data_IF_111676024492
#
_entry.id   IF_111676024492
#
_cell.length_a   1.000
_cell.length_b   1.000
_cell.length_c   1.000
_cell.angle_alpha   90.00
_cell.angle_beta   90.00
_cell.angle_gamma   90.00
#
_symmetry.space_group_name_H-M   'P 1'
#
loop_
_entity.id
_entity.type
_entity.pdbx_description
1 polymer ?
#
# COMPACT_ATOMS: atom_id res chain seq x y z
N UNK A 1 23.56 -2.42 -13.15
CA UNK A 1 23.30 -2.16 -11.41
C UNK A 1 23.37 -0.81 -11.75
N UNK A 2 21.78 -0.49 -11.43
CA UNK A 2 21.63 0.97 -11.70
C UNK A 2 21.32 1.84 -10.58
N UNK A 3 21.74 3.62 -10.68
CA UNK A 3 21.84 4.54 -9.93
C UNK A 3 21.13 5.01 -8.67
N UNK A 4 20.35 3.59 -7.74
CA UNK A 4 19.68 3.72 -6.63
C UNK A 4 19.99 3.70 -5.30
N UNK A 5 21.38 3.26 -5.48
CA UNK A 5 22.80 3.10 -3.80
C UNK A 5 21.83 3.61 -2.68
N UNK A 6 21.33 4.37 -2.41
CA UNK A 6 21.08 5.37 -1.78
C UNK A 6 19.69 5.72 -0.71
N UNK A 7 18.78 5.75 -1.29
CA UNK A 7 17.21 5.84 -1.90
C UNK A 7 16.34 4.69 -0.68
N UNK A 8 16.30 5.03 0.19
CA UNK A 8 15.32 4.25 1.31
C UNK A 8 14.03 4.56 0.64
N UNK A 9 13.11 3.41 0.83
CA UNK A 9 11.38 3.26 0.67
C UNK A 9 10.84 1.81 1.36
N UNK A 10 9.79 2.92 1.89
CA UNK A 10 8.58 1.77 2.31
C UNK A 10 7.66 1.34 1.17
N UNK A 11 7.98 -0.31 1.11
CA UNK A 11 7.64 -0.78 0.05
C UNK A 11 7.19 -2.36 1.07
N UNK A 12 6.04 -2.93 0.00
CA UNK A 12 5.82 -4.27 0.72
C UNK A 12 6.29 -4.96 -0.78
N UNK A 13 6.56 -6.50 -0.29
CA UNK A 13 7.05 -7.28 -1.78
C UNK A 13 6.18 -8.33 -1.28
N UNK A 14 6.01 -9.29 -2.88
CA UNK A 14 5.43 -10.06 -2.87
C UNK A 14 6.01 -11.80 -3.14
N UNK A 15 5.93 -12.25 -2.26
CA UNK A 15 6.44 -13.92 -2.55
C UNK A 15 5.34 -14.63 -2.47
N UNK A 16 5.71 -15.69 -4.06
CA UNK A 16 4.80 -16.65 -4.11
C UNK A 16 4.76 -17.87 -2.86
N UNK A 17 3.83 -18.49 -3.35
CA UNK A 17 4.24 -19.70 -2.33
C UNK A 17 4.92 -20.62 -2.64
N UNK A 18 6.24 -20.56 -3.52
CA UNK A 18 7.18 -21.78 -4.13
C UNK A 18 7.96 -20.74 -3.54
N UNK A 19 8.15 -19.33 -2.72
CA UNK A 19 9.69 -18.85 -2.24
C UNK A 19 10.16 -17.75 -2.92
N UNK A 20 9.43 -17.61 -4.65
CA UNK A 20 9.84 -16.64 -5.36
C UNK A 20 8.99 -15.65 -5.37
N UNK A 21 10.25 -14.16 -5.45
CA UNK A 21 9.85 -13.05 -5.29
C UNK A 21 8.87 -12.53 -6.79
N UNK A 22 7.75 -12.46 -6.83
CA UNK A 22 6.61 -11.90 -7.68
C UNK A 22 6.83 -10.42 -7.97
N UNK A 23 7.15 -9.52 -7.06
CA UNK A 23 7.38 -8.42 -7.44
C UNK A 23 7.60 -7.59 -6.20
N UNK A 24 7.41 -5.94 -6.15
CA UNK A 24 7.14 -5.21 -5.12
C UNK A 24 6.53 -4.32 -5.22
N UNK A 25 5.58 -3.37 -4.35
CA UNK A 25 4.88 -1.72 -4.92
C UNK A 25 5.57 -1.18 -3.20
N UNK A 26 5.87 0.25 -3.88
CA UNK A 26 6.07 1.44 -3.14
C UNK A 26 5.20 1.89 -2.64
N UNK A 27 4.78 2.70 -1.43
CA UNK A 27 3.77 3.28 -0.85
C UNK A 27 3.96 4.22 -1.57
N UNK A 28 2.45 4.49 -2.22
CA UNK A 28 2.23 5.96 -3.05
C UNK A 28 2.14 7.35 -2.17
N UNK A 29 1.10 7.25 -0.77
CA UNK A 29 1.03 8.25 -0.16
C UNK A 29 1.80 8.37 1.25
N UNK A 30 2.90 8.82 1.33
CA UNK A 30 3.48 9.44 2.45
C UNK A 30 3.32 9.93 3.53
N UNK A 31 2.94 9.76 4.49
CA UNK A 31 2.39 10.86 5.61
C UNK A 31 3.48 11.72 6.07
N UNK A 32 3.02 13.01 6.63
CA UNK A 32 3.50 14.44 6.82
C UNK A 32 2.85 14.77 8.30
N UNK A 33 2.59 14.32 8.75
CA UNK A 33 1.45 14.22 9.98
C UNK A 33 1.71 14.06 11.14
N UNK A 34 1.73 14.80 12.30
CA UNK A 34 2.28 14.25 14.27
C UNK A 34 3.47 13.93 14.16
N UNK A 35 3.71 12.73 15.04
CA UNK A 35 4.97 12.13 14.65
C UNK A 35 5.07 10.86 13.37
N UNK A 36 4.30 10.67 12.50
CA UNK A 36 4.45 10.22 11.01
C UNK A 36 4.84 11.27 10.20
N UNK A 37 6.54 11.51 10.49
CA UNK A 37 7.40 12.22 9.86
C UNK A 37 7.88 11.20 8.38
N UNK A 38 6.35 10.71 7.57
CA UNK A 38 7.69 9.77 6.96
C UNK A 38 8.34 10.03 6.00
N UNK A 39 7.71 11.34 5.46
CA UNK A 39 8.52 11.74 3.91
C UNK A 39 9.83 12.69 4.33
N UNK A 40 10.27 12.73 5.80
CA UNK A 40 12.11 12.54 6.20
C UNK A 40 12.80 11.56 5.48
N UNK A 41 12.07 9.86 5.78
CA UNK A 41 12.97 9.09 5.22
C UNK A 41 12.47 8.69 3.79
N UNK A 42 11.32 8.99 3.07
CA UNK A 42 11.24 7.76 1.99
C UNK A 42 10.14 9.07 1.22
N UNK A 43 10.38 8.66 0.11
CA UNK A 43 10.03 9.35 -1.28
C UNK A 43 8.62 8.46 -1.78
N UNK A 44 7.50 9.09 -2.23
CA UNK A 44 6.78 8.65 -2.58
C UNK A 44 6.68 7.32 -3.85
N UNK A 45 5.73 6.74 -3.81
CA UNK A 45 6.13 5.29 -4.92
C UNK A 45 5.99 5.49 -6.38
N UNK A 46 7.02 5.07 -6.94
CA UNK A 46 6.88 5.33 -8.63
C UNK A 46 6.43 3.99 -9.02
N UNK A 47 6.21 3.23 -8.57
CA UNK A 47 5.55 1.66 -8.66
C UNK A 47 4.46 1.81 -9.62
N UNK A 48 3.15 3.03 -9.24
CA UNK A 48 1.68 2.50 -9.60
C UNK A 48 1.13 1.66 -8.69
N UNK A 49 0.18 1.22 -9.31
CA UNK A 49 -0.89 0.41 -8.33
C UNK A 49 -0.82 -1.03 -8.79
N UNK A 50 0.60 -1.67 -9.04
CA UNK A 50 0.53 -2.77 -9.30
C UNK A 50 -0.59 -4.27 -8.85
N UNK A 51 -0.82 -4.81 -9.21
CA UNK A 51 -1.69 -6.17 -8.98
C UNK A 51 -0.95 -7.34 -9.13
N UNK A 52 -0.89 -8.31 -8.14
CA UNK A 52 -0.09 -9.35 -8.13
C UNK A 52 -0.93 -10.79 -8.54
N UNK A 53 -1.02 -11.16 -9.66
CA UNK A 53 -1.18 -12.80 -9.61
C UNK A 53 -0.92 -13.41 -8.98
N UNK A 54 -1.21 -14.25 -8.08
CA UNK A 54 -0.65 -15.38 -7.53
C UNK A 54 -1.68 -16.66 -7.68
N UNK A 55 -1.08 -17.73 -7.55
CA UNK A 55 -2.47 -19.30 -7.67
C UNK A 55 -3.59 -19.14 -6.49
N UNK A 56 -3.49 -18.01 -5.91
CA UNK A 56 -5.08 -18.12 -4.95
C UNK A 56 -5.74 -16.72 -5.37
N UNK A 57 -4.94 -16.20 -6.47
CA UNK A 57 -6.00 -15.10 -6.71
C UNK A 57 -5.36 -13.77 -7.08
N UNK A 58 -5.62 -12.62 -7.34
CA UNK A 58 -4.72 -11.20 -7.57
C UNK A 58 -5.36 -10.19 -6.23
N UNK A 59 -3.38 -9.92 -5.64
CA UNK A 59 -3.60 -9.39 -4.72
C UNK A 59 -3.01 -8.24 -5.31
N UNK A 60 -3.84 -7.39 -4.47
CA UNK A 60 -3.10 -5.87 -4.13
C UNK A 60 -2.49 -5.32 -2.33
N UNK A 61 -1.62 -4.34 -2.75
CA UNK A 61 -1.07 -3.93 -1.53
C UNK A 61 -1.37 -2.50 -1.00
N UNK A 62 -2.44 -1.83 -0.50
CA UNK A 62 -2.12 -0.30 -0.22
C UNK A 62 -1.88 -0.14 1.23
N UNK A 63 -0.56 0.49 1.31
CA UNK A 63 0.45 0.69 1.99
C UNK A 63 -0.08 1.48 3.38
N UNK A 64 -0.42 1.51 4.14
CA UNK A 64 -0.68 2.49 5.54
C UNK A 64 -1.50 3.11 5.31
N UNK A 65 -1.04 4.51 5.00
CA UNK A 65 -1.70 6.03 4.68
C UNK A 65 -2.07 6.35 3.32
N UNK A 66 -2.10 5.04 2.71
CA UNK A 66 -2.81 4.91 1.63
C UNK A 66 -4.23 4.78 1.55
N UNK A 67 -4.69 4.33 3.03
CA UNK A 67 -5.81 3.67 3.45
C UNK A 67 -7.02 5.20 3.68
N UNK A 68 -6.56 6.49 3.33
CA UNK A 68 -7.00 7.44 3.74
C UNK A 68 -7.81 8.39 1.84
N UNK A 69 -6.67 7.74 1.04
CA UNK A 69 -6.94 8.06 -0.41
C UNK A 69 -7.97 7.25 -0.78
N UNK A 70 -9.47 7.67 -1.34
CA UNK A 70 -10.19 6.76 -1.94
C UNK A 70 -10.05 5.99 -3.72
N UNK A 71 -9.01 7.39 -4.19
CA UNK A 71 -8.56 7.00 -5.61
C UNK A 71 -7.44 5.65 -5.94
N UNK A 72 -7.12 6.12 -4.37
CA UNK A 72 -5.63 4.71 -4.04
C UNK A 72 -5.95 3.07 -4.42
N UNK A 73 -7.32 3.00 -3.58
CA UNK A 73 -8.04 1.81 -3.41
C UNK A 73 -8.75 1.90 -5.25
N UNK A 74 -9.72 2.54 -5.14
CA UNK A 74 -9.92 2.51 -6.91
C UNK A 74 -8.98 2.05 -7.74
N UNK A 75 -7.88 2.73 -8.01
CA UNK A 75 -7.04 1.89 -8.96
C UNK A 75 -6.22 0.54 -8.61
N UNK A 76 -6.31 0.20 -7.39
CA UNK A 76 -6.05 -1.32 -7.47
C UNK A 76 -7.64 -2.05 -7.82
N UNK A 77 -8.78 -1.71 -7.64
CA UNK A 77 -9.93 -2.06 -8.02
C UNK A 77 -10.06 -1.99 -9.61
N UNK A 78 -9.65 -1.14 -10.49
CA UNK A 78 -9.68 -0.63 -11.55
C UNK A 78 -8.52 -1.65 -11.94
N UNK A 79 -7.59 -2.07 -11.93
CA UNK A 79 -6.53 -3.01 -12.46
C UNK A 79 -7.03 -4.42 -12.29
N UNK A 80 -7.86 -4.55 -11.66
CA UNK A 80 -8.24 -6.03 -11.62
C UNK A 80 -8.04 -7.10 -10.31
N UNK A 81 -7.69 -5.81 -8.86
CA UNK A 81 -7.65 -6.50 -7.45
C UNK A 81 -9.15 -7.44 -7.29
N UNK A 82 -8.66 -8.99 -6.56
CA UNK A 82 -9.31 -9.60 -5.61
C UNK A 82 -9.56 -9.13 -4.68
N UNK A 83 -8.25 -9.09 -4.08
CA UNK A 83 -7.99 -8.56 -2.80
C UNK A 83 -7.06 -7.86 -2.77
N UNK A 84 -7.40 -6.70 -1.69
CA UNK A 84 -6.28 -5.65 -1.40
C UNK A 84 -5.85 -5.36 0.54
N UNK A 85 -4.66 -5.93 0.05
CA UNK A 85 -4.19 -5.86 1.87
C UNK A 85 -3.88 -4.41 2.13
N UNK A 86 -3.97 -3.86 3.25
CA UNK A 86 -4.00 -2.83 3.89
C UNK A 86 -2.66 -3.26 5.29
N UNK A 87 -1.29 -3.34 5.23
CA UNK A 87 -0.95 -3.22 6.13
C UNK A 87 -0.47 -1.87 6.57
N UNK A 88 -0.43 -1.81 8.27
CA UNK A 88 -0.38 -0.46 8.59
C UNK A 88 -0.32 0.04 10.44
N UNK A 89 0.49 0.91 10.19
CA UNK A 89 0.83 1.36 11.37
C UNK A 89 0.62 2.90 11.77
N UNK A 90 -0.55 2.68 12.91
CA UNK A 90 -1.36 4.26 13.21
C UNK A 90 -1.66 3.82 15.18
N UNK A 91 -1.68 4.94 15.39
CA UNK A 91 -1.80 5.50 16.87
C UNK A 91 -3.06 6.52 17.10
N UNK A 92 -3.56 6.58 18.33
CA UNK A 92 -4.04 7.59 19.12
C UNK A 92 -5.58 7.87 18.58
N UNK A 93 -6.12 8.59 19.21
CA UNK A 93 -7.52 8.43 19.56
C UNK A 93 -8.23 9.33 18.18
N UNK A 94 -7.04 10.01 17.34
CA UNK A 94 -8.01 10.21 15.79
C UNK A 94 -7.46 10.02 14.95
N UNK A 95 -7.13 8.68 14.95
CA UNK A 95 -7.11 7.20 13.72
C UNK A 95 -8.11 6.37 14.01
N UNK A 96 -8.24 5.69 15.04
CA UNK A 96 -9.25 4.99 15.91
C UNK A 96 -10.59 4.67 15.45
N UNK A 97 -11.12 5.82 15.05
CA UNK A 97 -12.24 6.29 14.95
C UNK A 97 -12.83 6.05 13.15
N UNK A 98 -11.55 6.14 12.48
CA UNK A 98 -11.21 6.04 10.68
C UNK A 98 -11.16 4.56 10.40
N UNK A 99 -10.75 3.77 11.78
CA UNK A 99 -10.26 2.32 11.04
C UNK A 99 -10.86 1.16 10.51
N UNK A 100 -12.65 1.46 11.37
CA UNK A 100 -13.44 0.67 10.92
C UNK A 100 -14.34 0.88 9.79
N UNK A 101 -13.58 2.35 9.27
CA UNK A 101 -15.01 3.06 8.15
C UNK A 101 -14.06 2.87 6.67
N UNK A 102 -12.73 3.38 6.73
CA UNK A 102 -11.90 3.42 5.32
C UNK A 102 -11.77 2.32 4.45
N UNK A 103 -11.61 1.58 4.94
CA UNK A 103 -10.80 0.09 4.62
C UNK A 103 -12.63 -0.70 4.21
N UNK A 104 -13.14 -0.25 5.14
CA UNK A 104 -14.71 -1.12 4.71
C UNK A 104 -15.39 -1.08 3.55
N UNK A 105 -15.17 0.93 3.40
CA UNK A 105 -15.82 1.56 2.67
C UNK A 105 -15.33 1.03 1.27
N UNK A 106 -13.72 1.22 1.24
CA UNK A 106 -12.98 0.45 0.28
C UNK A 106 -13.52 -0.54 -0.47
N UNK A 107 -13.62 -1.77 0.21
CA UNK A 107 -14.16 -2.92 0.08
C UNK A 107 -15.19 -2.56 -0.48
N UNK A 108 -16.52 -2.02 -0.29
CA UNK A 108 -17.85 -1.81 -0.91
C UNK A 108 -17.57 -1.19 -1.71
N UNK A 109 -17.41 -0.08 -2.05
CA UNK A 109 -16.30 0.59 -3.59
C UNK A 109 -16.17 -0.11 -4.73
N UNK A 110 -15.13 -0.75 -4.13
CA UNK A 110 -14.33 -1.22 -5.46
C UNK A 110 -14.48 -3.01 -5.27
#
# INVERSE_FOLDING_TARGET
>A
RGDHGDIIRNTAVVISNTGNIIGKHRKNHIPRVGDFNESTYYYEGNTGHPVFETQFGKIAINICYGRHHPQNWMMFGLNGAEIVFNPSATIGALSEPLWSIEARNAAIAN
#
